data_IF_588231582803
#
_entry.id   IF_588231582803
#
_cell.length_a   1.000
_cell.length_b   1.000
_cell.length_c   1.000
_cell.angle_alpha   90.00
_cell.angle_beta   90.00
_cell.angle_gamma   90.00
#
_symmetry.space_group_name_H-M   'P 1'
#
loop_
_entity.id
_entity.type
_entity.pdbx_description
1 polymer ?
#
# COMPACT_ATOMS: atom_id res chain seq x y z
N UNK A 1 5.74 9.32 14.50
CA UNK A 1 5.82 7.50 13.64
C UNK A 1 4.71 7.24 13.36
N UNK A 2 4.35 6.56 12.18
CA UNK A 2 2.59 5.80 12.47
C UNK A 2 2.81 4.29 12.39
N UNK A 3 1.92 3.64 12.44
CA UNK A 3 2.18 1.97 12.14
C UNK A 3 1.03 1.67 10.43
N UNK A 4 1.29 1.62 9.59
CA UNK A 4 0.59 0.93 8.86
C UNK A 4 0.62 -0.35 8.24
N UNK A 5 -0.87 -0.55 7.96
CA UNK A 5 -0.88 -2.29 8.07
C UNK A 5 -2.53 -2.39 7.34
N UNK A 6 -2.61 -3.52 6.73
CA UNK A 6 -4.03 -3.94 6.20
C UNK A 6 -5.34 -4.38 7.28
N UNK A 7 -6.46 -4.02 7.13
CA UNK A 7 -7.29 -4.58 7.77
C UNK A 7 -8.42 -4.96 6.88
N UNK A 8 -8.80 -6.43 7.01
CA UNK A 8 -9.96 -7.27 6.19
C UNK A 8 -9.30 -8.46 5.29
N UNK A 9 -10.21 -8.71 4.40
CA UNK A 9 -9.80 -10.20 3.83
C UNK A 9 -10.62 -9.35 2.19
N UNK A 10 -9.87 -9.68 1.13
CA UNK A 10 -10.29 -10.07 -0.27
C UNK A 10 -10.83 -8.68 -0.62
N UNK A 11 -12.11 -8.20 -1.27
CA UNK A 11 -12.06 -7.22 -1.34
C UNK A 11 -12.87 -5.92 -0.62
N UNK A 12 -12.68 -6.27 0.59
CA UNK A 12 -12.94 -5.74 1.60
C UNK A 12 -11.24 -5.44 2.36
N UNK A 13 -10.62 -6.10 2.15
CA UNK A 13 -9.02 -5.78 3.02
C UNK A 13 -8.91 -3.96 2.35
N UNK A 14 -8.14 -3.82 3.35
CA UNK A 14 -7.53 -1.61 2.92
C UNK A 14 -6.79 -1.60 3.96
N UNK A 15 -5.70 -0.39 3.49
CA UNK A 15 -4.86 0.15 4.09
C UNK A 15 -5.41 0.95 5.69
N UNK A 16 -4.68 1.09 6.38
CA UNK A 16 -4.49 1.95 7.66
C UNK A 16 -3.50 2.14 8.31
N UNK A 17 -3.56 3.32 8.77
CA UNK A 17 -2.83 3.79 9.54
C UNK A 17 -2.69 4.15 10.78
N UNK A 18 -2.30 3.80 11.83
CA UNK A 18 -2.67 4.48 13.26
C UNK A 18 -0.73 4.88 14.19
N UNK A 19 -1.46 5.58 14.84
CA UNK A 19 0.12 6.23 16.35
C UNK A 19 0.11 4.34 17.14
N UNK A 20 1.62 4.12 17.13
CA UNK A 20 1.97 3.43 17.76
C UNK A 20 1.08 3.18 19.29
N UNK A 21 0.51 3.69 19.91
CA UNK A 21 -0.06 3.65 21.29
C UNK A 21 -1.14 3.05 20.85
N UNK A 22 -1.55 2.76 19.34
CA UNK A 22 -3.13 2.29 19.02
C UNK A 22 -4.14 3.25 18.71
N UNK A 23 -3.29 4.92 19.11
CA UNK A 23 -4.65 5.98 19.03
C UNK A 23 -4.27 6.07 17.32
N UNK A 24 -5.94 7.08 17.24
CA UNK A 24 -5.36 7.75 15.85
C UNK A 24 -5.87 7.02 14.41
N UNK A 25 -6.62 6.22 14.29
CA UNK A 25 -6.58 4.68 13.49
C UNK A 25 -7.46 5.64 12.15
N UNK A 26 -6.80 5.93 11.07
CA UNK A 26 -7.64 6.19 10.05
C UNK A 26 -6.94 5.02 8.75
N UNK A 27 -8.42 5.16 7.84
CA UNK A 27 -8.12 4.41 6.81
C UNK A 27 -7.72 5.33 5.39
N UNK A 28 -6.65 5.00 4.70
CA UNK A 28 -6.04 4.97 3.87
C UNK A 28 -6.62 5.11 2.20
N UNK A 29 -6.81 3.60 2.20
CA UNK A 29 -7.69 3.53 0.94
C UNK A 29 -9.41 2.96 1.16
N UNK A 30 -9.99 3.38 -0.24
CA UNK A 30 -11.14 3.86 0.10
C UNK A 30 -11.85 2.62 -1.17
N UNK A 31 -12.04 1.86 -1.63
CA UNK A 31 -11.90 1.01 -2.62
C UNK A 31 -12.91 -0.34 -2.54
N UNK A 32 -13.31 -1.57 -3.96
CA UNK A 32 -13.78 -2.87 -3.46
C UNK A 32 -12.93 -3.63 -4.57
N UNK A 33 -11.47 -3.09 -3.69
CA UNK A 33 -10.59 -4.31 -4.30
C UNK A 33 -9.43 -4.60 -3.01
N UNK A 34 -8.71 -5.69 -3.06
CA UNK A 34 -8.09 -6.42 -2.04
C UNK A 34 -7.03 -5.33 -2.18
N UNK A 35 -6.27 -4.35 -0.69
CA UNK A 35 -5.21 -3.68 -0.87
C UNK A 35 -4.53 -4.58 0.40
N UNK A 36 -3.23 -4.65 0.11
CA UNK A 36 -2.79 -5.57 1.24
C UNK A 36 -1.14 -5.27 0.64
N UNK A 37 -0.46 -5.35 2.16
CA UNK A 37 1.27 -5.49 2.11
C UNK A 37 1.52 -4.67 2.11
N UNK A 38 0.93 -3.01 2.93
CA UNK A 38 2.00 -2.03 2.70
C UNK A 38 3.41 -1.98 3.17
N UNK A 39 4.17 -1.14 2.75
CA UNK A 39 5.22 -0.94 3.23
C UNK A 39 5.78 0.54 2.95
N UNK A 40 5.82 1.40 4.23
CA UNK A 40 6.29 2.48 3.96
C UNK A 40 7.60 2.84 3.31
N UNK A 41 7.80 4.04 2.72
CA UNK A 41 9.57 4.00 2.19
C UNK A 41 10.08 4.86 3.73
N UNK A 42 11.23 4.35 3.58
CA UNK A 42 12.36 4.96 4.43
C UNK A 42 12.27 6.43 5.34
N UNK A 43 12.14 7.20 4.29
CA UNK A 43 11.75 8.64 4.36
C UNK A 43 10.84 8.98 5.29
N UNK A 44 9.43 8.03 5.08
CA UNK A 44 7.95 8.31 5.30
C UNK A 44 7.24 9.15 4.05
N UNK A 45 7.51 9.49 3.24
CA UNK A 45 6.96 10.16 2.55
C UNK A 45 6.29 9.79 1.37
N UNK A 46 6.38 8.28 1.40
CA UNK A 46 5.79 7.30 0.31
C UNK A 46 4.60 6.03 1.12
N UNK A 47 4.01 5.54 0.68
CA UNK A 47 3.75 4.23 0.67
C UNK A 47 3.50 3.45 -0.42
N UNK A 48 4.19 2.08 -0.31
CA UNK A 48 3.92 1.12 -1.41
C UNK A 48 3.26 -0.19 -0.71
N UNK A 49 1.57 -0.39 -1.86
CA UNK A 49 1.34 -1.46 -1.76
C UNK A 49 1.29 -2.45 -2.38
N UNK A 50 0.44 -3.78 -2.30
CA UNK A 50 -0.54 -4.68 -3.13
C UNK A 50 -1.76 -4.25 -3.83
N UNK A 51 -2.39 -3.68 -5.26
CA UNK A 51 -3.44 -4.21 -5.32
C UNK A 51 -3.99 -4.38 -6.62
N UNK A 52 -5.22 -5.09 -5.92
CA UNK A 52 -5.73 -5.93 -6.64
C UNK A 52 -6.31 -5.49 -7.98
N UNK A 53 -6.42 -5.45 -9.18
CA UNK A 53 -6.93 -4.73 -10.18
C UNK A 53 -8.35 -5.59 -11.12
N UNK A 54 -9.20 -4.75 -11.55
CA UNK A 54 -10.47 -5.19 -12.31
C UNK A 54 -10.37 -6.76 -12.94
N UNK A 55 -9.17 -6.80 -13.63
CA UNK A 55 -8.77 -7.76 -14.47
C UNK A 55 -7.97 -9.15 -13.34
N UNK A 56 -8.52 -8.86 -11.65
CA UNK A 56 -7.90 -9.68 -11.28
C UNK A 56 -6.43 -10.32 -10.86
N UNK A 57 -5.63 -9.30 -11.16
CA UNK A 57 -3.97 -9.08 -11.07
C UNK A 57 -3.75 -8.27 -9.71
N UNK A 58 -2.74 -8.66 -8.94
CA UNK A 58 -1.97 -8.03 -8.44
C UNK A 58 -0.88 -7.09 -9.35
N UNK A 59 -1.11 -5.44 -8.40
CA UNK A 59 0.04 -4.74 -9.06
C UNK A 59 0.71 -3.86 -7.85
N UNK A 60 1.57 -3.52 -7.80
CA UNK A 60 2.59 -2.46 -6.79
C UNK A 60 1.25 -0.87 -7.31
N UNK A 61 1.36 -0.47 -6.00
CA UNK A 61 0.96 1.30 -5.68
C UNK A 61 1.76 1.84 -5.10
N UNK A 62 1.66 2.96 -5.64
CA UNK A 62 2.16 4.29 -4.38
C UNK A 62 1.27 5.05 -4.16
N UNK A 63 1.14 5.66 -2.53
CA UNK A 63 0.12 7.17 -2.48
C UNK A 63 1.23 7.88 -1.64
N UNK A 64 0.46 8.60 -1.01
CA UNK A 64 1.29 9.74 0.25
C UNK A 64 0.67 8.97 1.11
N UNK A 65 1.37 9.30 2.67
CA UNK A 65 0.88 8.97 3.95
C UNK A 65 -0.50 9.32 4.21
N UNK A 66 -0.78 9.91 4.01
CA UNK A 66 -2.46 11.14 3.79
C UNK A 66 -3.20 9.89 2.86
N UNK A 67 -3.11 8.82 2.22
CA UNK A 67 -3.87 8.40 0.97
C UNK A 67 -3.83 9.14 -0.12
N UNK A 68 -3.36 10.37 -0.03
CA UNK A 68 -3.96 10.83 -2.16
C UNK A 68 -2.48 10.46 -2.50
N UNK A 69 -2.24 10.83 -3.83
CA UNK A 69 -1.52 10.64 -4.87
C UNK A 69 -1.24 9.52 -5.27
N UNK A 70 -2.36 8.17 -5.22
CA UNK A 70 -2.30 7.25 -5.62
C UNK A 70 -2.21 6.65 -7.09
N UNK A 71 -0.87 6.13 -7.16
CA UNK A 71 -0.36 5.52 -8.89
C UNK A 71 0.02 4.20 -8.58
N UNK A 72 -0.32 3.55 -9.92
CA UNK A 72 0.19 2.14 -10.17
C UNK A 72 1.04 2.55 -10.52
N UNK A 73 1.70 1.43 -10.14
CA UNK A 73 3.22 1.79 -11.12
C UNK A 73 3.63 0.14 -11.97
N UNK A 74 3.14 -0.40 -11.64
CA UNK A 74 2.97 -1.70 -12.17
C UNK A 74 1.72 -2.09 -13.50
N UNK A 75 1.90 -2.69 -14.32
CA UNK A 75 0.41 -2.47 -15.72
C UNK A 75 0.91 -3.88 -16.11
N UNK A 76 1.94 -4.45 -15.92
CA UNK A 76 2.01 -5.67 -17.28
C UNK A 76 0.98 -6.82 -17.26
N UNK A 77 1.31 -8.06 -17.56
CA UNK A 77 0.30 -8.97 -17.34
C UNK A 77 0.43 -10.36 -16.12
N UNK A 78 1.26 -9.74 -15.83
CA UNK A 78 1.50 -10.34 -14.62
C UNK A 78 1.19 -10.47 -13.15
N UNK A 79 1.16 -10.97 -12.09
CA UNK A 79 1.31 -10.64 -10.80
C UNK A 79 2.64 -10.46 -10.17
N UNK A 80 2.38 -8.86 -9.48
CA UNK A 80 3.55 -8.25 -9.00
C UNK A 80 3.03 -8.14 -7.22
N UNK A 81 3.92 -8.26 -6.37
CA UNK A 81 3.54 -8.43 -4.99
C UNK A 81 4.75 -8.28 -3.53
N UNK A 82 4.54 -8.36 -2.79
CA UNK A 82 5.39 -8.30 -1.73
C UNK A 82 6.56 -7.36 -1.95
N UNK A 83 6.00 -5.87 -2.24
CA UNK A 83 6.78 -4.36 -2.33
C UNK A 83 7.74 -4.64 -1.36
N UNK A 84 9.06 -3.88 -1.58
CA UNK A 84 9.87 -2.99 -0.61
C UNK A 84 10.55 -2.31 -1.42
N UNK A 85 11.12 -1.40 -0.36
CA UNK A 85 12.03 -0.18 -0.94
C UNK A 85 13.56 -0.14 -0.39
N UNK A 86 14.37 0.24 -1.27
CA UNK A 86 15.96 0.04 -1.17
C UNK A 86 16.01 1.14 -0.27
N UNK A 87 16.83 1.05 0.48
CA UNK A 87 17.09 1.52 2.08
C UNK A 87 17.12 3.12 1.98
N UNK A 88 17.95 3.69 0.66
CA UNK A 88 17.32 5.27 0.47
C UNK A 88 16.55 5.50 -0.14
N UNK A 89 15.50 4.86 -0.33
CA UNK A 89 13.72 4.99 -0.74
C UNK A 89 14.02 5.01 -2.60
N UNK A 90 14.85 4.76 -3.01
CA UNK A 90 15.24 5.33 -4.68
C UNK A 90 14.57 4.30 -5.99
N UNK A 91 14.91 3.16 -4.96
CA UNK A 91 14.31 1.73 -6.09
C UNK A 91 12.89 1.32 -4.62
N UNK A 92 12.17 0.81 -5.97
CA UNK A 92 11.05 -0.26 -5.48
C UNK A 92 11.25 -1.99 -5.98
N UNK A 93 11.49 -2.93 -5.06
CA UNK A 93 11.70 -4.40 -5.70
C UNK A 93 9.98 -4.93 -5.43
N UNK A 94 9.57 -5.85 -6.39
CA UNK A 94 8.55 -6.70 -6.06
C UNK A 94 9.05 -7.77 -7.09
#
# INVERSE_FOLDING_TARGET
MRIIFAIGQGAGAEIYSMNPDGSDLIRLTYNQVEDIYPVPSPDGTKIAYTSTTPDGLWDIFVMNPDGSEITRLTTHPRQDANVTWSFDGRFIFF
#
